data_IF_139310068755
#
_entry.id   IF_139310068755
#
_cell.length_a   1.000
_cell.length_b   1.000
_cell.length_c   1.000
_cell.angle_alpha   90.00
_cell.angle_beta   90.00
_cell.angle_gamma   90.00
#
_symmetry.space_group_name_H-M   'P 1'
#
loop_
_entity.id
_entity.type
_entity.pdbx_description
1 polymer ?
#
# COMPACT_ATOMS: atom_id res chain seq x y z
N UNK A 1 -3.38 -2.15 1.95
CA UNK A 1 -2.43 -1.87 1.36
C UNK A 1 -1.88 -3.80 1.58
N UNK A 2 -0.55 -4.15 0.54
CA UNK A 2 -0.21 -5.46 1.92
C UNK A 2 0.27 -5.36 2.52
N UNK A 3 0.40 -6.45 3.11
CA UNK A 3 0.87 -6.51 4.76
C UNK A 3 1.73 -7.62 4.44
N UNK A 4 2.75 -7.14 5.16
CA UNK A 4 4.51 -8.10 5.01
C UNK A 4 4.24 -9.18 5.34
N UNK A 5 4.50 -10.57 5.35
CA UNK A 5 4.18 -11.96 5.56
C UNK A 5 2.97 -12.17 5.92
N UNK A 6 1.47 -11.47 5.25
CA UNK A 6 0.50 -12.25 5.58
C UNK A 6 0.64 -13.39 5.34
N UNK A 7 -0.82 -14.40 5.92
CA UNK A 7 -0.67 -15.68 5.51
C UNK A 7 -1.38 -15.42 3.81
N UNK A 8 -0.42 -16.75 3.07
CA UNK A 8 -0.77 -16.77 1.51
C UNK A 8 -0.44 -16.09 0.59
N UNK A 9 0.11 -15.08 1.27
CA UNK A 9 1.33 -14.13 0.22
C UNK A 9 2.56 -14.83 -0.05
N UNK A 10 2.97 -13.56 -1.35
CA UNK A 10 4.06 -14.07 -1.58
C UNK A 10 5.30 -14.31 -1.42
N UNK A 11 5.21 -13.68 -0.18
CA UNK A 11 6.56 -13.51 0.91
C UNK A 11 6.65 -14.80 1.32
N UNK A 12 5.52 -15.51 2.19
CA UNK A 12 5.71 -17.14 2.50
C UNK A 12 5.93 -18.23 0.86
N UNK A 13 5.48 -17.63 0.27
CA UNK A 13 5.48 -18.37 -0.96
C UNK A 13 6.71 -18.67 -1.82
N UNK A 14 7.27 -17.24 -1.70
CA UNK A 14 9.21 -17.29 -2.17
C UNK A 14 10.07 -17.95 -1.05
N UNK A 15 9.71 -17.66 0.15
CA UNK A 15 10.46 -18.36 1.25
C UNK A 15 10.60 -19.99 1.23
N UNK A 16 8.98 -20.36 1.55
CA UNK A 16 9.18 -21.79 0.82
C UNK A 16 9.59 -22.56 -0.66
N UNK A 17 9.85 -21.44 -1.59
CA UNK A 17 10.15 -21.64 -2.86
C UNK A 17 11.77 -22.17 -2.38
N UNK A 18 12.71 -20.71 -1.90
CA UNK A 18 14.00 -20.47 -1.67
C UNK A 18 14.53 -21.61 -1.09
N UNK A 19 13.87 -22.45 0.12
CA UNK A 19 13.58 -23.33 1.16
C UNK A 19 13.91 -24.97 0.69
N UNK A 20 12.96 -24.83 -0.36
CA UNK A 20 12.95 -25.98 -1.28
C UNK A 20 14.08 -26.41 -2.29
N UNK A 21 14.68 -25.33 -2.83
CA UNK A 21 15.90 -25.30 -3.63
C UNK A 21 15.29 -24.58 -5.00
N UNK A 22 14.79 -24.21 -4.91
CA UNK A 22 14.19 -23.67 -6.55
C UNK A 22 14.82 -22.72 -6.86
N UNK A 23 15.49 -23.55 -8.39
CA UNK A 23 16.45 -22.44 -8.96
C UNK A 23 15.60 -21.16 -9.95
N UNK A 24 14.52 -20.78 -9.84
CA UNK A 24 13.83 -19.87 -10.42
C UNK A 24 12.75 -19.51 -9.44
N UNK A 25 12.64 -17.62 -8.67
CA UNK A 25 11.42 -17.28 -8.71
C UNK A 25 10.30 -16.99 -9.68
N UNK A 26 8.95 -17.02 -9.64
CA UNK A 26 7.77 -17.19 -10.44
C UNK A 26 7.73 -15.42 -10.13
N UNK A 27 7.66 -14.93 -10.90
CA UNK A 27 7.20 -13.48 -11.09
C UNK A 27 5.91 -13.52 -11.97
N UNK A 28 4.76 -12.20 -12.02
CA UNK A 28 3.47 -12.42 -12.70
C UNK A 28 4.24 -11.12 -13.92
N UNK A 29 4.47 -10.27 -13.56
CA UNK A 29 4.99 -9.11 -14.49
C UNK A 29 6.24 -8.67 -14.05
N UNK A 30 6.98 -8.07 -14.14
CA UNK A 30 8.38 -7.34 -13.63
C UNK A 30 7.86 -5.82 -13.50
N UNK A 31 6.90 -5.34 -14.05
CA UNK A 31 6.86 -3.86 -13.54
C UNK A 31 5.41 -3.58 -12.81
N UNK A 32 5.17 -4.89 -12.01
CA UNK A 32 4.33 -4.80 -11.08
C UNK A 32 5.06 -4.17 -9.67
N UNK A 33 4.22 -3.15 -9.06
CA UNK A 33 4.18 -2.39 -7.67
C UNK A 33 3.27 -3.13 -6.69
N UNK A 34 3.43 -2.77 -5.79
CA UNK A 34 2.52 -3.00 -4.64
C UNK A 34 2.63 -1.99 -3.39
N UNK A 35 2.00 -1.27 -2.95
CA UNK A 35 1.84 -0.36 -1.60
C UNK A 35 2.29 -1.61 -0.19
N UNK A 36 2.72 -1.29 0.61
CA UNK A 36 3.70 -2.26 1.45
C UNK A 36 3.69 -1.56 2.90
N UNK A 37 3.07 -2.27 3.83
CA UNK A 37 3.54 -1.86 5.29
C UNK A 37 3.81 -2.98 6.26
N UNK A 38 4.08 -2.86 7.68
CA UNK A 38 4.11 -4.07 8.30
C UNK A 38 2.70 -3.82 8.62
N UNK A 39 2.60 -5.36 9.73
CA UNK A 39 1.50 -5.47 10.22
C UNK A 39 0.91 -4.42 11.52
N UNK A 40 1.75 -4.19 12.49
CA UNK A 40 2.24 -2.98 13.40
C UNK A 40 1.67 -2.13 12.81
N UNK A 41 2.37 -1.27 11.99
CA UNK A 41 1.59 -0.05 11.20
C UNK A 41 0.60 0.20 11.00
N UNK A 42 -0.15 -1.00 10.55
CA UNK A 42 -1.46 -1.25 10.08
C UNK A 42 -2.55 -1.46 11.20
N UNK A 43 -2.24 -1.98 12.43
CA UNK A 43 -2.81 -1.62 13.76
C UNK A 43 -2.57 -0.48 14.26
N UNK A 44 -1.81 0.16 14.58
CA UNK A 44 -1.57 1.45 14.71
C UNK A 44 -2.20 2.46 13.96
N UNK A 45 -2.33 2.21 12.55
CA UNK A 45 -3.05 3.18 12.38
C UNK A 45 -4.57 3.21 12.37
N UNK A 46 -5.00 1.45 12.32
CA UNK A 46 -6.50 1.93 13.01
C UNK A 46 -6.93 2.24 14.22
N UNK A 47 -5.57 2.05 15.43
CA UNK A 47 -6.41 3.02 16.32
C UNK A 47 -5.94 4.36 16.81
N UNK A 48 -4.77 4.91 15.71
CA UNK A 48 -5.28 6.44 15.73
C UNK A 48 -6.48 7.03 14.54
N UNK A 49 -6.74 6.10 14.12
CA UNK A 49 -8.38 6.45 13.14
C UNK A 49 -9.23 6.44 14.09
N UNK A 50 -9.33 5.70 15.01
CA UNK A 50 -10.42 5.73 16.18
C UNK A 50 -10.24 6.75 16.90
N UNK A 51 -9.27 7.26 17.31
CA UNK A 51 -9.17 8.90 18.24
C UNK A 51 -9.76 9.86 16.92
N UNK A 52 -9.44 9.78 15.87
CA UNK A 52 -9.41 11.01 14.68
C UNK A 52 -11.08 11.21 14.29
N UNK A 53 -11.48 9.83 13.62
CA UNK A 53 -12.31 9.55 13.02
C UNK A 53 -13.89 10.39 14.13
N UNK A 54 -14.85 10.86 12.75
CA UNK A 54 -15.95 11.54 13.03
C UNK A 54 -17.08 11.45 12.50
N UNK A 55 -16.81 9.97 11.56
CA UNK A 55 -18.07 9.13 11.29
C UNK A 55 -18.34 9.02 9.53
N UNK A 56 -17.64 8.38 8.75
CA UNK A 56 -17.92 8.10 7.24
C UNK A 56 -16.55 8.11 6.66
N UNK A 57 -15.69 8.21 6.63
CA UNK A 57 -14.09 8.32 6.53
C UNK A 57 -13.76 7.55 6.15
N UNK A 58 -12.98 7.29 4.75
CA UNK A 58 -11.97 6.32 4.87
C UNK A 58 -11.17 6.49 4.36
N UNK A 59 -9.86 6.03 5.76
CA UNK A 59 -8.63 6.09 6.15
C UNK A 59 -7.56 5.60 4.86
N UNK A 60 -6.60 6.20 4.60
CA UNK A 60 -6.00 5.78 3.95
C UNK A 60 -4.60 6.06 4.19
N UNK A 61 -3.28 5.32 4.58
CA UNK A 61 -2.12 5.43 5.77
C UNK A 61 -1.25 5.67 4.00
N UNK A 62 -0.39 6.73 4.73
CA UNK A 62 0.48 7.29 3.38
C UNK A 62 1.50 5.92 3.74
N UNK A 63 1.68 4.97 2.99
CA UNK A 63 3.18 3.71 2.92
C UNK A 63 3.66 3.55 1.47
N UNK A 64 4.57 3.36 1.78
CA UNK A 64 5.61 3.17 0.77
C UNK A 64 5.63 2.19 -0.56
N UNK A 65 5.64 1.97 -1.72
CA UNK A 65 5.66 0.93 -2.44
C UNK A 65 6.85 0.41 -2.85
N UNK A 66 6.63 -1.00 -2.90
CA UNK A 66 7.45 -2.17 -3.30
C UNK A 66 7.29 -2.43 -4.81
N UNK A 67 7.97 -2.77 -5.44
CA UNK A 67 8.49 -3.84 -6.78
C UNK A 67 8.60 -5.17 -6.50
N UNK A 68 7.61 -6.25 -7.38
CA UNK A 68 8.03 -7.19 -6.98
C UNK A 68 9.37 -8.01 -7.47
N UNK A 69 10.18 -7.13 -8.27
CA UNK A 69 11.74 -7.64 -8.70
C UNK A 69 12.37 -7.56 -7.55
N UNK A 70 11.94 -6.21 -6.94
CA UNK A 70 13.03 -6.07 -5.42
C UNK A 70 12.90 -6.93 -3.90
N UNK A 71 11.17 -7.21 -4.30
CA UNK A 71 10.99 -8.07 -3.01
C UNK A 71 11.71 -9.72 -3.58
N UNK A 72 11.81 -10.06 -4.75
CA UNK A 72 12.27 -11.82 -5.10
C UNK A 72 13.78 -11.44 -4.56
N UNK A 73 14.75 -10.21 -5.03
CA UNK A 73 16.01 -9.76 -4.96
C UNK A 73 16.43 -9.84 -3.25
N UNK A 74 15.12 -9.35 -2.28
CA UNK A 74 15.15 -9.15 -0.90
C UNK A 74 15.23 -10.34 -0.34
N UNK A 75 14.06 -11.06 -0.68
CA UNK A 75 13.65 -12.72 -0.35
C UNK A 75 14.88 -13.91 -0.54
N UNK A 76 15.31 -13.67 -1.51
CA UNK A 76 16.30 -14.74 -2.05
C UNK A 76 17.49 -13.90 -3.25
N UNK A 77 18.39 -13.67 -2.94
CA UNK A 77 19.40 -12.70 -3.61
C UNK A 77 20.35 -13.36 -4.57
N UNK A 78 20.44 -12.87 -5.50
CA UNK A 78 20.76 -13.53 -6.72
C UNK A 78 20.12 -14.69 -7.68
N UNK A 79 18.77 -15.11 -7.02
CA UNK A 79 17.84 -16.17 -7.59
C UNK A 79 17.28 -15.80 -8.78
N UNK A 80 17.56 -16.27 -10.09
CA UNK A 80 16.93 -15.80 -11.17
C UNK A 80 15.18 -15.80 -11.15
N UNK A 81 14.96 -14.95 -11.72
CA UNK A 81 13.41 -15.00 -11.80
C UNK A 81 12.64 -15.50 -12.81
N UNK A 82 11.58 -16.04 -13.15
CA UNK A 82 10.64 -16.72 -14.21
C UNK A 82 9.38 -15.33 -14.57
N UNK A 83 9.41 -15.10 -15.47
CA UNK A 83 7.80 -14.72 -15.71
C UNK A 83 6.90 -15.70 -16.23
N UNK A 84 5.93 -15.81 -15.81
CA UNK A 84 4.82 -16.70 -15.68
C UNK A 84 3.48 -16.44 -16.14
N UNK A 85 3.14 -15.09 -16.36
CA UNK A 85 2.22 -13.66 -16.54
C UNK A 85 1.28 -13.41 -15.89
N UNK A 86 0.56 -12.43 -16.23
CA UNK A 86 -0.59 -11.80 -15.36
C UNK A 86 -1.65 -13.04 -15.00
N UNK A 87 -2.14 -13.40 -13.64
CA UNK A 87 -3.02 -13.87 -13.20
C UNK A 87 -4.53 -12.82 -13.60
N UNK A 88 -5.32 -14.13 -13.56
CA UNK A 88 -6.92 -13.69 -13.72
C UNK A 88 -7.44 -12.04 -12.93
N UNK A 89 -7.59 -11.42 -13.43
CA UNK A 89 -8.30 -10.31 -11.96
C UNK A 89 -6.63 -9.61 -11.77
N UNK A 90 -5.87 -10.00 -11.66
CA UNK A 90 -4.49 -9.42 -11.28
C UNK A 90 -4.31 -7.93 -11.90
N UNK A 91 -3.97 -6.78 -10.97
CA UNK A 91 -3.65 -5.36 -11.31
C UNK A 91 -2.16 -5.29 -11.39
N UNK A 92 -1.69 -4.67 -12.61
CA UNK A 92 -0.34 -4.26 -12.81
C UNK A 92 0.11 -3.26 -11.44
N UNK A 93 -0.58 -2.31 -11.30
CA UNK A 93 -0.13 -0.98 -9.81
C UNK A 93 -1.82 -1.42 -9.14
N UNK A 94 -1.48 -1.03 -7.59
CA UNK A 94 -2.86 -0.96 -6.94
C UNK A 94 -3.21 0.75 -6.57
N UNK A 95 -4.08 0.97 -6.70
CA UNK A 95 -4.46 2.65 -6.49
C UNK A 95 -5.42 2.56 -5.13
N UNK A 96 -5.23 3.45 -4.21
CA UNK A 96 -6.04 3.82 -2.76
C UNK A 96 -6.47 5.10 -2.83
N UNK A 97 -6.29 6.11 -3.48
CA UNK A 97 -7.02 7.34 -4.00
C UNK A 97 -7.33 7.23 -5.60
N UNK A 98 -8.40 6.80 -6.08
CA UNK A 98 -8.81 6.97 -7.06
C UNK A 98 -8.77 8.61 -7.75
N UNK A 99 -8.02 8.73 -9.26
CA UNK A 99 -8.60 10.00 -9.74
C UNK A 99 -10.06 10.71 -9.43
N UNK A 100 -10.87 9.82 -9.61
CA UNK A 100 -11.84 10.27 -9.59
C UNK A 100 -12.51 10.89 -8.45
N UNK A 101 -12.34 10.57 -7.36
CA UNK A 101 -12.59 10.45 -6.28
C UNK A 101 -11.64 12.58 -5.56
N UNK A 102 -10.91 12.90 -6.24
CA UNK A 102 -9.90 13.97 -5.82
C UNK A 102 -10.38 15.23 -4.78
N UNK A 103 -12.22 15.34 -5.40
CA UNK A 103 -12.53 16.21 -5.16
C UNK A 103 -13.09 16.00 -3.79
N UNK A 104 -13.12 14.85 -3.22
CA UNK A 104 -14.00 14.20 -1.92
C UNK A 104 -12.34 14.11 -1.06
N UNK A 105 -10.89 14.23 -1.45
CA UNK A 105 -9.57 12.97 -0.79
C UNK A 105 -9.19 14.84 -0.33
N UNK A 106 -9.26 14.49 1.29
CA UNK A 106 -7.83 15.63 1.68
C UNK A 106 -6.71 14.51 1.99
N UNK A 107 -5.84 15.71 2.57
CA UNK A 107 -4.37 14.95 2.58
C UNK A 107 -3.93 15.32 3.66
N UNK A 108 -3.87 14.76 4.48
CA UNK A 108 -2.86 15.13 6.15
C UNK A 108 -1.50 14.58 6.50
N UNK A 109 -0.85 14.94 7.03
CA UNK A 109 0.77 15.05 6.90
C UNK A 109 0.57 12.74 6.64
N UNK A 110 0.27 12.10 7.60
CA UNK A 110 0.55 10.68 7.51
C UNK A 110 -0.40 9.87 7.00
N UNK A 111 -1.07 10.28 6.45
CA UNK A 111 -3.22 10.01 5.49
C UNK A 111 -3.35 11.18 4.95
N UNK A 112 -4.76 10.15 3.86
CA UNK A 112 -5.67 10.51 3.23
C UNK A 112 -6.84 10.07 4.04
N UNK A 113 -7.81 11.18 3.41
CA UNK A 113 -9.16 11.45 4.25
C UNK A 113 -10.18 10.53 2.73
N UNK A 114 -10.88 9.91 2.17
CA UNK A 114 -11.91 10.13 1.10
C UNK A 114 -13.09 10.59 1.85
N UNK A 115 -13.70 11.43 2.09
CA UNK A 115 -15.09 12.66 2.31
C UNK A 115 -16.23 11.06 2.14
N UNK A 116 -17.21 11.11 2.89
CA UNK A 116 -18.51 10.04 2.20
C UNK A 116 -19.21 11.12 1.50
N UNK A 117 -19.07 10.52 0.42
CA UNK A 117 -20.23 11.25 -1.01
C UNK A 117 -21.84 11.61 -0.36
N UNK A 118 -21.98 11.08 0.39
CA UNK A 118 -23.57 11.50 1.19
C UNK A 118 -23.42 12.52 2.09
N UNK A 119 -24.03 13.81 2.13
CA UNK A 119 -24.26 14.68 3.12
C UNK A 119 -24.65 14.55 4.02
N UNK A 120 -24.16 13.56 5.24
CA UNK A 120 -24.94 13.09 6.62
C UNK A 120 -24.45 14.42 7.54
N UNK A 121 -24.74 15.61 6.93
CA UNK A 121 -24.45 16.86 7.98
C UNK A 121 -23.33 17.57 8.01
N UNK A 122 -23.28 18.62 8.76
CA UNK A 122 -22.38 19.54 8.42
C UNK A 122 -21.09 19.35 9.20
N UNK A 123 -20.51 17.74 9.05
CA UNK A 123 -19.17 17.34 9.53
C UNK A 123 -18.28 18.11 8.93
N UNK A 124 -17.27 19.21 9.45
CA UNK A 124 -16.32 19.27 8.50
C UNK A 124 -14.76 18.14 8.72
N UNK A 125 -14.66 17.55 7.82
CA UNK A 125 -13.55 16.51 7.82
C UNK A 125 -12.27 17.17 7.37
N UNK A 126 -11.84 18.58 7.48
CA UNK A 126 -10.65 18.72 6.95
C UNK A 126 -10.02 19.52 8.33
N UNK A 127 -10.97 19.49 9.32
CA UNK A 127 -9.96 19.42 11.06
C UNK A 127 -10.57 17.86 11.90
N UNK A 128 -9.85 16.87 11.98
CA UNK A 128 -10.46 15.64 12.71
C UNK A 128 -10.83 15.79 14.14
N UNK A 129 -10.88 15.17 15.04
CA UNK A 129 -11.37 14.98 16.39
C UNK A 129 -9.60 15.16 17.55
N UNK A 130 -8.90 15.33 16.69
CA UNK A 130 -7.23 15.01 17.51
C UNK A 130 -6.74 16.65 17.18
N UNK A 131 -7.74 17.41 16.17
CA UNK A 131 -7.13 18.79 15.62
C UNK A 131 -6.17 18.63 14.67
N UNK A 132 -5.66 17.30 14.17
CA UNK A 132 -5.10 17.28 13.14
C UNK A 132 -5.66 17.92 11.57
N UNK A 133 -5.18 19.31 10.96
CA UNK A 133 -5.83 19.79 9.58
C UNK A 133 -5.55 19.20 8.36
N UNK A 134 -6.40 18.72 7.76
CA UNK A 134 -6.04 18.15 6.13
C UNK A 134 -6.51 19.91 4.88
N UNK A 135 -5.60 19.07 4.02
CA UNK A 135 -5.94 20.48 2.68
C UNK A 135 -6.73 19.50 1.38
N UNK A 136 -7.37 19.94 0.30
CA UNK A 136 -7.69 19.09 -0.20
C UNK A 136 -6.42 19.26 -1.41
N UNK A 137 -6.70 17.65 -2.09
CA UNK A 137 -5.52 17.40 -2.79
C UNK A 137 -5.72 18.13 -4.22
N UNK A 138 -4.62 18.48 -5.06
CA UNK A 138 -4.71 18.99 -6.58
C UNK A 138 -6.10 18.43 -7.26
N UNK A 139 -6.23 18.81 -8.19
CA UNK A 139 -7.19 18.31 -9.31
C UNK A 139 -6.34 17.29 -10.17
N UNK A 140 -7.29 16.08 -10.68
CA UNK A 140 -6.69 14.55 -10.67
C UNK A 140 -5.90 14.00 -10.20
N UNK A 141 -5.76 13.83 -8.62
CA UNK A 141 -4.67 13.43 -7.76
C UNK A 141 -5.14 12.28 -8.06
N UNK A 142 -4.11 11.28 -8.22
CA UNK A 142 -4.27 9.69 -7.64
C UNK A 142 -3.15 9.48 -7.10
N UNK A 143 -3.47 8.36 -5.95
CA UNK A 143 -2.71 7.82 -5.01
C UNK A 143 -2.63 6.48 -5.51
N UNK A 144 -1.33 5.99 -6.15
CA UNK A 144 -1.00 4.81 -7.18
C UNK A 144 0.23 4.48 -6.74
N UNK A 145 0.45 2.86 -6.57
CA UNK A 145 1.82 2.34 -6.32
C UNK A 145 2.34 2.18 -7.19
N UNK A 146 2.26 2.81 -8.74
CA UNK A 146 3.41 2.20 -9.93
C UNK A 146 3.64 4.21 -9.71
N UNK A 147 3.55 5.32 -9.33
CA UNK A 147 3.68 6.37 -9.45
C UNK A 147 4.20 7.11 -8.11
N UNK A 148 4.22 6.25 -6.70
CA UNK A 148 4.51 6.52 -5.40
C UNK A 148 5.64 6.99 -5.55
N UNK A 149 5.76 8.25 -5.04
CA UNK A 149 7.40 8.97 -4.31
C UNK A 149 8.27 8.14 -4.07
N UNK A 150 7.56 7.34 -2.89
CA UNK A 150 8.75 6.39 -1.82
C UNK A 150 8.28 4.65 -2.01
N UNK A 151 9.47 4.62 -2.84
CA UNK A 151 9.75 3.27 -2.87
C UNK A 151 10.98 2.73 -2.13
N UNK A 152 10.46 1.37 -1.78
CA UNK A 152 11.24 0.76 -0.21
C UNK A 152 12.11 0.06 -1.41
N UNK A 153 13.75 0.22 -0.93
CA UNK A 153 14.71 -0.47 -1.29
C UNK A 153 14.92 -1.89 -0.92
N UNK A 154 15.75 -2.43 -1.30
CA UNK A 154 16.19 -4.12 -1.17
C UNK A 154 16.32 -3.94 0.60
N UNK A 155 17.59 -3.41 0.67
CA UNK A 155 17.59 -3.33 2.27
C UNK A 155 16.93 -2.71 3.19
N UNK A 156 15.95 -1.99 2.86
CA UNK A 156 14.33 -1.37 3.84
C UNK A 156 13.04 -2.89 3.35
N UNK A 157 13.01 -3.40 2.23
CA UNK A 157 12.61 -4.73 2.44
C UNK A 157 13.75 -5.71 3.09
N UNK A 158 14.27 -6.02 3.28
CA UNK A 158 15.52 -7.12 4.35
C UNK A 158 14.85 -6.64 5.56
N UNK A 159 15.07 -5.24 6.09
CA UNK A 159 14.72 -5.06 7.59
C UNK A 159 13.53 -5.03 7.93
N UNK A 160 12.15 -4.89 7.26
CA UNK A 160 10.71 -5.47 7.29
C UNK A 160 10.64 -7.17 7.68
N UNK A 161 11.78 -7.84 7.94
CA UNK A 161 11.78 -9.09 7.96
C UNK A 161 10.84 -9.72 6.83
N UNK A 162 10.77 -9.74 5.64
CA UNK A 162 9.81 -10.37 4.42
C UNK A 162 10.37 -11.96 4.74
#
# INVERSE_FOLDING_TARGET
>A
GNVVGSRGSVVPFFRRLAAEGAKELPITDPRMTRFWLRLEDGVDFVLKSFARMQGGEIFIPKIPSMRITDLAEAIAPGMPTKVIGIRPGEKLHEVMCPSDLYYDTLEFDDHFVIMPSTQGGAVDYAKNAIGEIGRSVPDGFDYNSGNNPHFLTVDELREMNP
#
